data_IF_501705021015
#
_entry.id   IF_501705021015
#
_cell.length_a   1.000
_cell.length_b   1.000
_cell.length_c   1.000
_cell.angle_alpha   90.00
_cell.angle_beta   90.00
_cell.angle_gamma   90.00
#
_symmetry.space_group_name_H-M   'P 1'
#
loop_
_entity.id
_entity.type
_entity.pdbx_description
1 polymer ?
#
# COMPACT_ATOMS: atom_id res chain seq x y z
N UNK A 1 -15.76 6.07 26.47
CA UNK A 1 -15.43 7.41 25.97
C UNK A 1 -13.84 6.82 25.64
N UNK A 2 -14.10 6.80 24.33
CA UNK A 2 -13.02 6.68 22.82
C UNK A 2 -11.87 7.93 23.16
N UNK A 3 -10.68 6.95 23.88
CA UNK A 3 -9.59 8.35 23.63
C UNK A 3 -8.96 8.79 23.06
N UNK A 4 -9.35 10.09 22.12
CA UNK A 4 -8.91 10.62 21.07
C UNK A 4 -7.27 10.31 20.74
N UNK A 5 -6.69 10.45 21.19
CA UNK A 5 -5.24 9.83 21.06
C UNK A 5 -4.88 8.41 20.61
N UNK A 6 -6.06 7.26 20.95
CA UNK A 6 -6.00 6.08 20.31
C UNK A 6 -6.53 5.97 18.91
N UNK A 7 -7.14 6.94 18.75
CA UNK A 7 -7.95 6.93 17.25
C UNK A 7 -6.60 7.29 16.37
N UNK A 8 -6.20 8.46 16.69
CA UNK A 8 -5.10 9.12 15.96
C UNK A 8 -4.03 7.93 16.01
N UNK A 9 -3.68 7.59 16.87
CA UNK A 9 -2.58 6.46 16.49
C UNK A 9 -3.16 5.24 15.39
N UNK A 10 -3.83 4.54 15.64
CA UNK A 10 -4.58 4.28 14.32
C UNK A 10 -4.52 4.39 13.54
N UNK A 11 -5.22 5.61 12.75
CA UNK A 11 -4.46 6.24 12.06
C UNK A 11 -3.31 6.25 11.69
N UNK A 12 -2.59 6.75 12.14
CA UNK A 12 -0.87 7.23 12.08
C UNK A 12 -0.20 5.31 11.76
N UNK A 13 -0.67 4.20 12.32
CA UNK A 13 -0.53 2.80 11.73
C UNK A 13 -1.05 2.24 10.61
N UNK A 14 -2.54 2.70 10.26
CA UNK A 14 -2.20 2.54 8.60
C UNK A 14 -1.76 3.52 7.93
N UNK A 15 -1.91 4.87 8.04
CA UNK A 15 -0.92 5.57 7.22
C UNK A 15 1.22 4.76 7.23
N UNK A 16 1.52 4.39 8.22
CA UNK A 16 2.81 3.96 8.35
C UNK A 16 2.56 2.32 7.17
N UNK A 17 1.87 1.80 7.53
CA UNK A 17 1.76 0.54 6.65
C UNK A 17 1.40 0.96 5.10
N UNK A 18 0.70 1.86 4.86
CA UNK A 18 0.87 2.06 3.93
C UNK A 18 2.27 3.41 2.83
N UNK A 19 2.54 3.51 4.31
CA UNK A 19 3.99 4.46 3.47
C UNK A 19 4.90 3.17 3.22
N UNK A 20 5.09 2.64 3.69
CA UNK A 20 5.92 1.17 4.32
C UNK A 20 5.30 0.10 2.83
N UNK A 21 4.48 -0.25 2.60
CA UNK A 21 4.35 -0.93 1.81
C UNK A 21 4.32 -0.19 0.01
N UNK A 22 4.13 0.98 0.20
CA UNK A 22 4.06 2.11 -1.03
C UNK A 22 5.90 2.09 -1.12
N UNK A 23 6.83 1.93 -0.20
CA UNK A 23 8.26 2.40 -0.48
C UNK A 23 8.68 1.12 -0.57
N UNK A 24 7.97 -0.10 -0.41
CA UNK A 24 8.60 -1.62 -0.73
C UNK A 24 8.27 -1.42 -1.95
N UNK A 25 7.18 -1.70 -2.65
CA UNK A 25 6.70 -1.69 -4.02
C UNK A 25 7.47 -0.72 -4.97
N UNK A 26 7.57 0.50 -4.53
CA UNK A 26 8.31 1.30 -5.81
C UNK A 26 9.99 0.92 -5.06
N UNK A 27 10.78 0.59 -4.25
CA UNK A 27 11.69 -0.13 -4.44
C UNK A 27 12.00 -1.53 -4.97
N UNK A 28 11.03 -2.25 -4.75
CA UNK A 28 10.73 -3.68 -5.63
C UNK A 28 11.08 -3.04 -7.43
N UNK A 29 9.87 -2.27 -7.66
CA UNK A 29 10.02 -1.82 -8.89
C UNK A 29 11.30 -1.55 -9.50
N UNK A 30 11.94 -0.79 -8.98
CA UNK A 30 13.05 0.00 -9.44
C UNK A 30 14.18 -0.98 -9.58
N UNK A 31 13.92 -2.21 -8.36
CA UNK A 31 15.41 -3.09 -8.37
C UNK A 31 14.24 -4.40 -9.89
N UNK A 32 13.74 -4.76 -10.16
CA UNK A 32 13.05 -5.21 -11.47
C UNK A 32 13.11 -4.46 -12.26
N UNK A 33 12.89 -3.56 -12.31
CA UNK A 33 13.20 -2.82 -13.54
C UNK A 33 14.72 -2.26 -13.97
N UNK A 34 15.50 -2.24 -13.39
CA UNK A 34 16.60 -1.96 -13.54
C UNK A 34 17.12 -3.70 -14.06
N UNK A 35 16.69 -4.27 -13.78
CA UNK A 35 17.37 -5.89 -14.11
C UNK A 35 16.80 -6.04 -15.19
N UNK A 36 15.47 -6.01 -15.86
CA UNK A 36 14.54 -6.35 -16.86
C UNK A 36 15.10 -5.91 -18.17
N UNK A 37 16.06 -4.52 -18.08
CA UNK A 37 16.33 -3.77 -19.17
C UNK A 37 15.40 -3.12 -19.97
N UNK A 38 14.13 -3.33 -19.87
CA UNK A 38 13.07 -2.61 -20.30
C UNK A 38 13.09 -0.80 -20.14
N UNK A 39 13.67 -0.64 -21.14
CA UNK A 39 13.85 0.91 -21.17
C UNK A 39 12.47 2.19 -20.74
N UNK A 40 11.43 1.51 -20.68
CA UNK A 40 9.84 2.05 -19.54
C UNK A 40 10.03 1.66 -18.25
N UNK A 41 10.52 2.01 -17.02
CA UNK A 41 10.10 2.18 -15.87
C UNK A 41 8.40 1.42 -15.29
N UNK A 42 8.35 0.16 -15.78
CA UNK A 42 7.07 0.07 -15.80
C UNK A 42 6.64 -0.67 -14.33
N UNK A 43 7.45 -1.62 -13.69
CA UNK A 43 7.10 -2.03 -12.59
C UNK A 43 7.30 -0.96 -11.14
N UNK A 44 7.88 0.16 -11.34
CA UNK A 44 8.13 1.38 -10.49
C UNK A 44 6.06 1.98 -10.14
N UNK A 45 5.84 2.03 -11.61
CA UNK A 45 4.44 2.17 -11.73
C UNK A 45 3.23 1.59 -11.61
N UNK A 46 3.45 0.09 -11.25
CA UNK A 46 2.23 -0.86 -11.47
C UNK A 46 2.33 -1.55 -10.30
N UNK A 47 3.25 -1.82 -9.40
CA UNK A 47 3.84 -2.50 -8.12
C UNK A 47 2.74 -1.70 -7.52
N UNK A 48 2.83 -0.41 -6.53
CA UNK A 48 2.29 0.76 -6.12
C UNK A 48 1.31 0.80 -6.20
N UNK A 49 0.25 0.58 -7.72
CA UNK A 49 -0.97 0.78 -8.22
C UNK A 49 -1.46 -0.44 -8.22
N UNK A 50 -0.55 -1.25 -7.80
CA UNK A 50 -1.83 -2.92 -7.53
C UNK A 50 -1.60 -2.65 -5.83
N UNK A 51 -0.76 -2.25 -5.23
CA UNK A 51 -0.99 -2.48 -3.70
C UNK A 51 -2.26 -1.64 -3.49
N UNK A 52 -2.41 -0.47 -3.76
CA UNK A 52 -3.49 0.14 -3.77
C UNK A 52 -5.02 -0.35 -4.11
N UNK A 53 -5.02 -1.02 -5.30
CA UNK A 53 -6.52 -1.61 -5.62
C UNK A 53 -6.16 -2.38 -4.39
N UNK A 54 -5.49 -3.58 -4.52
CA UNK A 54 -5.41 -4.88 -3.35
C UNK A 54 -5.82 -3.92 -1.77
N UNK A 55 -5.38 -2.86 -1.34
CA UNK A 55 -5.94 -2.68 -0.06
C UNK A 55 -7.43 -1.76 -0.21
N UNK A 56 -7.84 -1.45 -1.53
CA UNK A 56 -9.32 -0.95 -1.44
C UNK A 56 -9.99 -2.35 -1.66
N UNK A 57 -9.84 -3.45 -2.54
CA UNK A 57 -10.72 -4.91 -2.17
C UNK A 57 -10.46 -4.93 -0.69
N UNK A 58 -9.63 -5.14 0.21
CA UNK A 58 -9.78 -5.54 1.37
C UNK A 58 -10.21 -5.14 2.59
N UNK A 59 -10.40 -3.47 2.08
CA UNK A 59 -11.08 -2.59 3.17
C UNK A 59 -12.52 -2.97 2.45
N UNK A 60 -13.37 -3.10 1.16
CA UNK A 60 -14.15 -3.42 0.88
C UNK A 60 -14.93 -4.79 1.64
N UNK A 61 -14.17 -5.85 1.46
CA UNK A 61 -14.38 -7.08 1.61
C UNK A 61 -14.69 -6.93 3.11
N UNK A 62 -13.29 -6.67 4.08
CA UNK A 62 -13.43 -6.67 5.22
C UNK A 62 -14.44 -5.94 5.83
N UNK A 63 -15.06 -4.56 5.54
CA UNK A 63 -16.14 -4.15 5.58
C UNK A 63 -17.58 -4.91 5.31
N UNK A 64 -17.58 -5.75 4.24
CA UNK A 64 -19.09 -6.70 3.68
C UNK A 64 -18.73 -7.82 4.66
N UNK A 65 -17.89 -7.94 5.61
CA UNK A 65 -18.00 -9.40 6.10
C UNK A 65 -18.08 -9.31 7.98
N UNK A 66 -18.51 -7.96 8.17
CA UNK A 66 -18.63 -7.80 9.07
C UNK A 66 -20.48 -6.84 9.37
N UNK A 67 -21.67 -8.14 9.57
CA UNK A 67 -22.64 -7.54 9.78
C UNK A 67 -23.28 -6.91 10.93
#
# INVERSE_FOLDING_TARGET
MQNNKNLLIQYAGFAAQLLLGLGLMVYGGMWIDKKIAIGFPLFVWLLPLLLIVAMIIKVIKDTTKNP
#
